data_IF_991254146952
#
_entry.id   IF_991254146952
#
_cell.length_a   1.000
_cell.length_b   1.000
_cell.length_c   1.000
_cell.angle_alpha   90.00
_cell.angle_beta   90.00
_cell.angle_gamma   90.00
#
_symmetry.space_group_name_H-M   'P 1'
#
loop_
_entity.id
_entity.type
_entity.pdbx_description
1 polymer ?
#
# COMPACT_ATOMS: atom_id res chain seq x y z
N UNK A 1 -38.03 -62.74 33.85
CA UNK A 1 -36.98 -62.87 33.32
C UNK A 1 -36.49 -61.90 33.59
N UNK A 2 -35.57 -60.78 33.58
CA UNK A 2 -34.56 -60.04 33.85
C UNK A 2 -34.96 -58.96 33.25
N UNK A 3 -35.31 -57.80 33.34
CA UNK A 3 -34.28 -56.49 33.02
C UNK A 3 -34.33 -55.00 33.64
N UNK A 4 -33.23 -54.84 34.05
CA UNK A 4 -33.07 -53.64 35.41
C UNK A 4 -33.47 -52.26 34.63
N UNK A 5 -33.81 -51.22 35.19
CA UNK A 5 -33.40 -49.71 35.29
C UNK A 5 -32.47 -49.31 35.59
N UNK A 6 -31.80 -49.10 34.70
CA UNK A 6 -29.87 -48.15 35.29
C UNK A 6 -30.05 -46.84 34.94
N UNK A 7 -30.07 -45.99 35.58
CA UNK A 7 -30.17 -44.24 35.97
C UNK A 7 -28.60 -43.98 35.18
N UNK A 8 -28.48 -43.39 34.26
CA UNK A 8 -27.25 -42.72 33.70
C UNK A 8 -26.72 -42.01 34.73
N UNK A 9 -25.60 -41.80 35.47
CA UNK A 9 -24.58 -40.70 36.26
C UNK A 9 -24.43 -39.68 35.35
N UNK A 10 -24.43 -38.68 35.89
CA UNK A 10 -23.81 -37.35 35.59
C UNK A 10 -22.51 -37.20 36.21
N UNK A 11 -21.67 -37.11 35.55
CA UNK A 11 -20.16 -37.19 36.04
C UNK A 11 -19.91 -35.67 35.90
N UNK A 12 -19.88 -34.82 36.87
CA UNK A 12 -19.50 -33.47 37.25
C UNK A 12 -17.71 -33.18 37.03
N UNK A 13 -17.16 -33.26 36.33
CA UNK A 13 -15.52 -32.79 36.41
C UNK A 13 -15.45 -31.12 36.75
N UNK A 14 -15.04 -30.85 37.71
CA UNK A 14 -14.43 -29.84 38.38
C UNK A 14 -13.46 -29.95 37.84
N UNK A 15 -13.02 -28.93 36.80
CA UNK A 15 -11.07 -28.24 36.33
C UNK A 15 -11.30 -27.15 37.46
N UNK A 16 -10.35 -27.12 37.81
CA UNK A 16 -9.68 -26.60 38.66
C UNK A 16 -8.62 -25.71 38.38
N UNK A 17 -8.99 -24.07 37.63
CA UNK A 17 -8.20 -23.11 37.08
C UNK A 17 -7.15 -22.64 38.32
N UNK A 18 -5.75 -23.00 37.27
CA UNK A 18 -4.76 -22.49 37.85
C UNK A 18 -4.66 -21.64 37.30
N UNK A 19 -4.40 -20.21 37.46
CA UNK A 19 -3.36 -18.43 37.09
C UNK A 19 -2.24 -19.11 36.30
N UNK A 20 -1.84 -19.78 35.60
CA UNK A 20 -0.63 -20.11 34.76
C UNK A 20 -0.70 -18.95 34.21
N UNK A 21 0.28 -17.88 34.54
CA UNK A 21 0.97 -16.28 33.50
C UNK A 21 0.98 -17.18 32.27
N UNK A 22 0.01 -16.63 31.34
CA UNK A 22 0.35 -16.72 29.73
C UNK A 22 1.45 -15.76 29.62
N UNK A 23 2.49 -15.75 29.84
CA UNK A 23 3.17 -15.03 28.80
C UNK A 23 3.01 -15.00 27.42
N UNK A 24 1.46 -14.12 27.27
CA UNK A 24 1.46 -13.85 25.99
C UNK A 24 2.79 -13.79 25.02
N UNK A 25 2.87 -14.81 24.27
CA UNK A 25 3.85 -14.64 22.81
C UNK A 25 3.28 -13.89 22.11
N UNK A 26 3.46 -12.52 21.85
CA UNK A 26 2.82 -12.01 20.91
C UNK A 26 3.64 -11.43 19.80
N UNK A 27 3.65 -13.00 19.38
CA UNK A 27 4.89 -13.00 17.91
C UNK A 27 3.35 -12.99 17.42
N UNK A 28 3.33 -12.10 16.69
CA UNK A 28 2.13 -12.33 15.31
C UNK A 28 3.10 -13.23 14.19
N UNK A 29 2.18 -14.08 14.06
CA UNK A 29 2.69 -14.94 12.74
C UNK A 29 2.91 -14.62 12.00
N UNK A 30 3.42 -14.18 10.54
CA UNK A 30 2.96 -13.74 9.83
C UNK A 30 2.29 -14.93 8.54
N UNK A 31 1.52 -14.57 8.30
CA UNK A 31 0.29 -15.08 6.84
C UNK A 31 0.60 -15.10 5.48
N UNK A 32 0.73 -15.82 4.60
CA UNK A 32 0.41 -15.40 3.06
C UNK A 32 -1.24 -15.11 3.35
N UNK A 33 -1.35 -13.69 3.08
CA UNK A 33 -2.27 -13.29 2.82
C UNK A 33 -2.92 -13.62 1.59
N UNK A 34 -4.54 -14.14 1.66
CA UNK A 34 -5.58 -14.31 0.49
C UNK A 34 -6.17 -13.24 0.15
N UNK A 35 -6.83 -13.02 -1.05
CA UNK A 35 -7.49 -11.78 -1.55
C UNK A 35 -7.75 -12.17 -3.02
N UNK A 36 -9.21 -11.21 -2.77
CA UNK A 36 -9.41 -10.79 -4.43
C UNK A 36 -9.01 -10.18 -5.32
N UNK A 37 -8.44 -10.28 -6.48
CA UNK A 37 -7.42 -9.85 -7.57
C UNK A 37 -8.40 -8.94 -7.97
N UNK A 38 -7.05 -7.55 -7.86
CA UNK A 38 -7.26 -6.41 -8.20
C UNK A 38 -6.67 -5.80 -9.30
N UNK A 39 -7.38 -4.81 -10.40
CA UNK A 39 -6.10 -4.42 -11.19
C UNK A 39 -6.50 -3.14 -12.02
N UNK A 40 -5.92 -2.80 -12.62
CA UNK A 40 -6.01 -1.65 -13.84
C UNK A 40 -6.31 -1.89 -15.09
N UNK A 41 -5.90 -3.24 -15.56
CA UNK A 41 -5.52 -3.33 -16.48
C UNK A 41 -7.03 -4.44 -16.84
N UNK A 42 -6.19 -5.67 -18.10
CA UNK A 42 -7.31 -6.66 -17.99
C UNK A 42 -7.36 -7.75 -17.69
N UNK A 43 -8.48 -8.77 -17.04
CA UNK A 43 -8.77 -9.20 -15.85
C UNK A 43 -7.45 -10.74 -15.84
N UNK A 44 -7.62 -11.12 -17.29
CA UNK A 44 -6.81 -12.58 -18.32
C UNK A 44 -5.76 -12.78 -17.49
N UNK A 45 -4.89 -11.62 -17.21
CA UNK A 45 -3.38 -11.41 -17.10
C UNK A 45 -3.31 -11.51 -15.19
N UNK A 46 -4.19 -10.31 -14.94
CA UNK A 46 -3.93 -10.10 -13.18
C UNK A 46 -3.91 -11.59 -12.79
N UNK A 47 -4.06 -12.73 -12.64
CA UNK A 47 -4.10 -14.06 -12.27
C UNK A 47 -2.69 -13.95 -12.20
N UNK A 48 -2.57 -13.88 -13.29
CA UNK A 48 -0.78 -14.45 -13.66
C UNK A 48 0.10 -13.64 -12.71
N UNK A 49 -0.15 -12.68 -11.55
CA UNK A 49 0.60 -12.19 -10.71
C UNK A 49 0.88 -13.10 -9.31
N UNK A 50 -0.15 -13.68 -9.11
CA UNK A 50 -0.74 -14.82 -8.23
C UNK A 50 -0.81 -16.08 -8.34
N UNK A 51 -0.37 -16.84 -9.37
CA UNK A 51 -1.09 -18.09 -10.05
C UNK A 51 0.51 -19.04 -9.47
N UNK A 52 1.72 -18.89 -8.77
CA UNK A 52 2.54 -19.55 -8.37
C UNK A 52 3.55 -19.63 -9.57
N UNK A 53 3.25 -19.51 -10.93
CA UNK A 53 3.97 -20.12 -11.88
C UNK A 53 5.00 -19.19 -12.24
N UNK A 54 5.95 -19.23 -11.84
CA UNK A 54 7.34 -18.33 -12.25
C UNK A 54 7.69 -18.21 -14.00
N UNK A 55 6.85 -18.69 -14.93
CA UNK A 55 6.83 -18.83 -16.24
C UNK A 55 5.89 -17.74 -16.85
N UNK A 56 4.68 -17.41 -15.68
CA UNK A 56 3.72 -16.55 -16.41
C UNK A 56 3.79 -15.46 -15.75
N UNK A 57 3.29 -14.01 -16.08
CA UNK A 57 3.35 -12.36 -15.60
C UNK A 57 2.01 -11.59 -16.15
N UNK A 58 1.98 -11.12 -15.13
CA UNK A 58 0.94 -9.91 -15.08
C UNK A 58 1.77 -8.95 -16.10
N UNK A 59 1.13 -7.96 -17.53
CA UNK A 59 1.08 -7.26 -17.85
C UNK A 59 0.43 -6.32 -18.78
N UNK A 60 0.36 -4.97 -19.03
CA UNK A 60 -0.58 -4.18 -19.67
C UNK A 60 -0.44 -3.78 -20.80
N UNK A 61 -1.31 -3.56 -21.53
CA UNK A 61 -1.15 -2.51 -22.90
C UNK A 61 -0.27 -1.24 -22.64
N UNK A 62 -0.86 -0.62 -21.71
CA UNK A 62 -0.42 1.00 -21.09
C UNK A 62 0.76 1.11 -20.56
N UNK A 63 1.50 1.61 -20.77
CA UNK A 63 3.11 2.26 -19.94
C UNK A 63 3.26 2.62 -18.80
N UNK A 64 1.76 3.34 -18.70
CA UNK A 64 2.33 4.19 -16.89
C UNK A 64 0.53 4.07 -16.45
N UNK A 65 0.84 4.39 -14.74
CA UNK A 65 -0.12 4.52 -14.15
C UNK A 65 -1.32 3.20 -14.25
N UNK A 66 -0.46 1.86 -14.23
CA UNK A 66 -0.79 0.54 -14.20
C UNK A 66 -0.54 -0.06 -12.89
N UNK A 67 -1.64 -0.86 -12.34
CA UNK A 67 -1.34 -1.61 -11.01
C UNK A 67 -2.10 -2.93 -11.19
N UNK A 68 -1.91 -4.08 -10.00
CA UNK A 68 -2.19 -4.75 -9.91
C UNK A 68 -2.38 -5.68 -8.12
N UNK A 69 -3.03 -5.78 -7.72
CA UNK A 69 -3.27 -6.36 -6.19
C UNK A 69 -4.54 -7.13 -5.70
N UNK A 70 -4.76 -6.60 -4.31
CA UNK A 70 -5.34 -7.69 -3.52
C UNK A 70 -6.44 -6.74 -3.17
N UNK A 71 -7.98 -7.17 -2.96
CA UNK A 71 -9.01 -7.14 -1.93
C UNK A 71 -8.73 -7.92 -0.76
N UNK A 72 -8.38 -7.74 0.42
CA UNK A 72 -7.81 -8.64 1.44
C UNK A 72 -9.36 -9.27 2.61
N UNK A 73 -10.41 -7.98 2.01
CA UNK A 73 -11.51 -8.06 2.21
C UNK A 73 -11.78 -7.46 4.25
N UNK A 74 -10.80 -7.34 4.83
CA UNK A 74 -10.06 -6.79 6.06
C UNK A 74 -9.09 -6.40 6.13
N UNK A 75 -8.80 -5.09 7.14
CA UNK A 75 -7.57 -4.85 7.38
C UNK A 75 -6.34 -5.82 7.98
N UNK A 76 -5.33 -5.63 7.12
CA UNK A 76 -3.96 -6.29 7.43
C UNK A 76 -2.81 -5.10 7.31
N UNK A 77 -2.30 -5.63 8.86
CA UNK A 77 -0.84 -5.27 8.73
C UNK A 77 0.33 -5.69 8.01
N UNK A 78 0.61 -5.40 6.91
CA UNK A 78 1.72 -5.95 6.16
C UNK A 78 3.14 -5.87 6.36
N UNK A 79 3.50 -6.74 6.92
CA UNK A 79 4.92 -7.50 7.18
C UNK A 79 6.54 -7.54 6.26
N UNK A 80 5.31 -8.23 5.20
CA UNK A 80 6.82 -8.61 3.72
C UNK A 80 5.91 -8.36 3.00
N UNK A 81 6.54 -8.09 1.64
CA UNK A 81 6.13 -8.25 0.43
C UNK A 81 7.45 -9.35 -0.34
N UNK A 82 7.16 -10.01 -0.80
CA UNK A 82 7.82 -11.34 -1.82
C UNK A 82 7.48 -11.08 -3.36
N UNK A 83 8.12 -10.83 -4.18
CA UNK A 83 7.88 -10.23 -5.48
C UNK A 83 8.57 -10.51 -6.66
N UNK A 84 8.25 -11.28 -7.74
CA UNK A 84 9.29 -11.70 -8.48
C UNK A 84 8.96 -11.06 -9.90
N UNK A 85 10.04 -10.38 -10.73
CA UNK A 85 10.48 -10.01 -12.08
C UNK A 85 10.30 -10.71 -12.66
N UNK A 86 9.69 -10.41 -14.01
CA UNK A 86 9.38 -11.41 -15.61
C UNK A 86 11.44 -11.63 -15.82
N UNK A 87 10.90 -13.60 -15.88
CA UNK A 87 11.92 -13.91 -16.12
C UNK A 87 12.56 -13.15 -17.40
N UNK A 88 14.32 -13.35 -18.02
CA UNK A 88 14.83 -12.25 -18.95
C UNK A 88 15.11 -11.30 -19.00
N UNK A 89 16.18 -10.33 -19.96
CA UNK A 89 16.70 -9.39 -19.83
C UNK A 89 16.16 -8.54 -19.23
N UNK A 90 14.81 -7.77 -19.35
CA UNK A 90 14.22 -6.81 -18.79
C UNK A 90 13.60 -6.90 -17.58
N UNK A 91 13.58 -7.70 -17.10
CA UNK A 91 12.42 -8.39 -16.08
C UNK A 91 12.58 -7.31 -14.97
N UNK A 92 13.84 -7.48 -14.51
CA UNK A 92 14.42 -6.35 -13.32
C UNK A 92 14.35 -5.45 -13.44
N UNK A 93 14.81 -4.86 -15.07
CA UNK A 93 14.26 -3.21 -15.06
C UNK A 93 13.64 -2.72 -15.12
N UNK A 94 12.14 -3.90 -15.45
CA UNK A 94 10.31 -3.32 -15.95
C UNK A 94 10.08 -3.22 -13.90
N UNK A 95 10.79 -3.57 -13.06
CA UNK A 95 10.24 -3.39 -11.98
C UNK A 95 10.68 -2.43 -11.22
N UNK A 96 11.85 -1.84 -11.48
CA UNK A 96 12.66 -1.04 -11.41
C UNK A 96 12.04 0.25 -10.94
N UNK A 97 11.92 0.97 -9.85
CA UNK A 97 10.88 2.08 -9.35
C UNK A 97 9.60 1.87 -9.22
N UNK A 98 9.11 0.45 -9.29
CA UNK A 98 7.69 -0.06 -8.80
C UNK A 98 7.69 0.36 -7.17
N UNK A 99 6.36 0.79 -7.38
CA UNK A 99 6.29 1.11 -5.79
C UNK A 99 4.70 0.02 -5.12
N UNK A 100 4.99 -0.39 -3.82
CA UNK A 100 3.89 -1.37 -3.15
C UNK A 100 3.03 0.20 -2.42
N UNK A 101 1.85 -0.05 -2.41
CA UNK A 101 0.88 0.31 -1.93
C UNK A 101 0.17 0.10 -0.95
N UNK A 102 -0.58 0.45 0.29
CA UNK A 102 -1.72 0.26 1.03
C UNK A 102 -2.90 1.04 0.99
N UNK A 103 -4.29 0.54 1.13
CA UNK A 103 -5.13 1.53 1.23
C UNK A 103 -6.59 0.85 2.11
N UNK A 104 -6.95 1.80 2.22
CA UNK A 104 -8.36 1.04 2.55
C UNK A 104 -9.76 1.97 1.86
N UNK A 105 -9.43 2.48 0.77
CA UNK A 105 -10.68 2.92 -0.01
C UNK A 105 -10.62 2.06 -1.44
N UNK A 106 -11.50 1.61 -1.98
CA UNK A 106 -11.25 0.64 -3.42
C UNK A 106 -10.71 1.96 -4.47
N UNK A 107 -10.81 2.86 -4.31
CA UNK A 107 -10.41 4.19 -5.37
C UNK A 107 -9.06 4.34 -5.17
N UNK A 108 -8.31 4.06 -3.99
CA UNK A 108 -6.30 4.29 -4.14
C UNK A 108 -6.45 5.57 -3.42
N UNK A 109 -7.56 6.47 -3.25
CA UNK A 109 -7.07 8.02 -2.70
C UNK A 109 -6.77 8.16 -1.14
N UNK A 110 -6.45 7.12 -0.54
CA UNK A 110 -5.84 7.17 0.60
C UNK A 110 -4.77 6.23 1.08
N UNK A 111 -4.16 6.10 -0.07
CA UNK A 111 -3.17 5.15 -0.14
C UNK A 111 -1.73 5.29 0.05
N UNK A 112 -1.35 4.78 1.28
CA UNK A 112 0.24 5.09 1.65
C UNK A 112 1.31 4.13 0.99
N UNK A 113 2.62 4.36 0.53
CA UNK A 113 3.36 3.71 0.21
C UNK A 113 4.21 2.52 1.04
N UNK A 114 4.23 1.75 0.78
CA UNK A 114 5.04 0.46 1.30
C UNK A 114 6.21 0.24 1.30
N UNK A 115 6.63 0.02 -0.14
CA UNK A 115 8.12 0.04 -0.19
C UNK A 115 8.16 0.41 -1.69
N UNK A 116 9.26 1.20 -1.84
CA UNK A 116 9.56 1.38 -3.16
C UNK A 116 11.13 0.83 -3.48
N UNK A 117 11.06 -0.08 -5.04
CA UNK A 117 11.62 -0.82 -5.64
C UNK A 117 13.08 0.13 -6.01
N UNK A 118 13.77 0.17 -5.25
CA UNK A 118 14.89 1.53 -5.37
C UNK A 118 16.00 0.52 -5.83
N UNK A 119 16.28 -0.74 -5.87
CA UNK A 119 17.37 -1.28 -6.86
C UNK A 119 17.36 -2.87 -7.79
N UNK A 120 17.69 -2.64 -8.85
CA UNK A 120 16.83 -3.58 -9.47
C UNK A 120 16.59 -4.90 -9.11
N UNK A 121 16.06 -5.66 -9.08
CA UNK A 121 15.64 -6.64 -8.26
C UNK A 121 16.28 -7.76 -10.08
N UNK A 122 16.93 -8.73 -9.05
CA UNK A 122 16.96 -9.83 -10.67
C UNK A 122 15.94 -10.87 -10.97
N UNK A 123 15.94 -10.41 -12.34
CA UNK A 123 14.99 -11.01 -12.88
C UNK A 123 14.93 -13.12 -13.09
N UNK A 124 13.55 -13.23 -12.87
CA UNK A 124 13.33 -14.86 -12.40
C UNK A 124 13.41 -14.98 -11.41
N UNK A 125 13.32 -14.00 -10.38
CA UNK A 125 13.85 -15.02 -8.68
C UNK A 125 12.88 -14.21 -8.05
N UNK A 126 12.70 -14.34 -6.53
CA UNK A 126 12.22 -13.38 -5.86
C UNK A 126 12.96 -12.59 -4.99
N UNK A 127 12.57 -11.39 -5.18
CA UNK A 127 13.10 -10.31 -4.39
C UNK A 127 12.24 -10.18 -3.07
N UNK A 128 12.70 -9.75 -1.79
CA UNK A 128 11.54 -9.23 -0.39
C UNK A 128 12.26 -8.12 0.22
N UNK A 129 11.17 -7.20 0.25
CA UNK A 129 10.87 -6.20 1.04
C UNK A 129 10.36 -6.54 2.43
N UNK A 130 11.10 -5.80 3.22
CA UNK A 130 10.42 -6.39 4.98
C UNK A 130 9.68 -5.03 4.93
N UNK A 131 8.53 -5.24 5.42
CA UNK A 131 7.52 -3.44 5.74
C UNK A 131 7.37 -3.15 6.92
N UNK A 132 7.84 -1.55 7.56
CA UNK A 132 8.17 -1.15 8.55
C UNK A 132 6.85 -0.14 8.50
N UNK A 133 5.38 -0.69 7.97
CA UNK A 133 3.80 0.43 8.37
C UNK A 133 3.18 -0.77 9.38
N UNK A 134 3.05 0.69 10.41
CA UNK A 134 2.02 -0.35 11.52
C UNK A 134 0.46 0.08 11.49
N UNK A 135 0.21 0.67 9.92
CA UNK A 135 -1.20 1.43 9.97
C UNK A 135 -1.50 -0.02 9.05
N UNK A 136 -2.89 -1.01 9.21
CA UNK A 136 -3.36 -2.22 8.35
C UNK A 136 -4.42 -1.19 6.93
N UNK A 137 -4.20 -2.46 6.37
CA UNK A 137 -4.92 -1.88 5.04
C UNK A 137 -5.57 -3.36 4.67
N UNK A 138 -6.93 -2.84 3.64
CA UNK A 138 -7.65 -4.20 3.20
C UNK A 138 -7.60 -3.81 1.64
N UNK A 139 -7.07 -2.82 1.09
CA UNK A 139 -6.27 -3.05 -0.38
C UNK A 139 -4.67 -3.04 -0.38
N UNK A 140 -4.06 -3.66 -1.40
CA UNK A 140 -2.63 -3.83 -1.53
C UNK A 140 -2.56 -3.82 -2.59
N UNK A 141 -1.54 -3.07 -3.46
CA UNK A 141 -1.28 -2.84 -4.79
C UNK A 141 0.02 -3.27 -5.25
N UNK A 142 0.29 -3.36 -5.97
CA UNK A 142 1.79 -3.02 -6.88
C UNK A 142 1.53 -2.03 -8.04
N UNK A 143 2.12 -0.99 -8.02
CA UNK A 143 2.14 0.08 -8.90
C UNK A 143 3.19 0.27 -10.20
N UNK A 144 3.14 -0.27 -11.32
CA UNK A 144 4.92 -0.20 -12.17
C UNK A 144 5.26 0.97 -12.90
N UNK A 145 6.21 1.26 -12.47
CA UNK A 145 6.75 2.29 -13.23
C UNK A 145 6.52 3.40 -14.63
N UNK A 146 6.98 4.13 -15.21
CA UNK A 146 6.55 4.36 -16.24
C UNK A 146 7.66 3.74 -16.77
N UNK A 147 6.83 3.14 -18.60
CA UNK A 147 7.38 2.14 -19.11
C UNK A 147 7.66 0.93 -18.74
N UNK A 148 7.00 0.07 -17.79
CA UNK A 148 7.11 -1.13 -17.17
C UNK A 148 6.09 -1.56 -17.91
N UNK A 149 4.86 -0.79 -18.36
CA UNK A 149 3.96 -2.01 -18.59
C UNK A 149 3.12 -2.99 -17.10
N UNK A 150 3.92 -2.57 -15.88
CA UNK A 150 3.31 -3.48 -14.87
C UNK A 150 3.82 -4.47 -14.98
N UNK A 151 5.07 -4.76 -15.35
CA UNK A 151 5.52 -6.47 -15.46
C UNK A 151 5.78 -6.99 -13.95
N UNK A 152 5.55 -8.00 -13.77
CA UNK A 152 5.74 -8.76 -12.58
C UNK A 152 4.81 -10.07 -12.95
N UNK A 153 5.73 -11.27 -12.09
CA UNK A 153 5.82 -13.04 -12.26
C UNK A 153 4.91 -13.08 -11.67
N UNK A 154 5.77 -12.58 -10.55
CA UNK A 154 4.85 -13.08 -9.06
C UNK A 154 4.71 -11.95 -7.97
N UNK A 155 3.24 -12.16 -7.15
CA UNK A 155 3.50 -11.56 -6.02
C UNK A 155 2.66 -11.69 -5.20
N UNK A 156 3.29 -11.51 -3.32
CA UNK A 156 2.92 -12.53 -2.27
C UNK A 156 2.76 -11.34 -1.00
N UNK A 157 1.92 -11.20 -0.62
CA UNK A 157 1.51 -10.25 0.66
C UNK A 157 1.93 -11.35 1.92
N UNK A 158 2.36 -10.47 2.66
CA UNK A 158 2.22 -11.31 4.56
C UNK A 158 1.65 -10.26 5.54
N UNK A 159 1.22 -11.12 6.15
CA UNK A 159 1.08 -10.07 7.35
C UNK A 159 -0.07 -10.41 8.75
N UNK A 160 -0.72 -10.26 9.44
CA UNK A 160 -1.46 -10.38 10.14
C UNK A 160 -3.22 -8.95 10.14
N UNK A 161 -4.02 -9.76 10.34
CA UNK A 161 -5.26 -9.18 10.27
C UNK A 161 -5.31 -8.06 11.54
N UNK A 162 -5.27 -6.59 11.23
CA UNK A 162 -5.71 -5.59 12.37
C UNK A 162 -5.48 -4.70 11.13
N UNK A 163 -6.17 -3.45 12.22
CA UNK A 163 -6.20 -1.91 11.62
C UNK A 163 -5.35 -1.36 11.91
N UNK A 164 -4.07 -1.79 12.88
CA UNK A 164 -3.15 -1.21 13.01
C UNK A 164 -2.64 -0.32 14.02
N UNK A 165 -1.55 0.63 14.36
CA UNK A 165 -1.61 1.57 15.35
C UNK A 165 -1.46 3.06 15.14
N UNK A 166 -0.76 2.79 13.73
CA UNK A 166 -0.34 4.06 13.27
C UNK A 166 1.17 4.60 13.79
N UNK A 167 1.81 3.95 14.19
CA UNK A 167 2.81 4.73 14.92
C UNK A 167 3.99 3.92 13.67
N UNK A 168 4.39 3.81 12.88
CA UNK A 168 5.33 3.88 11.39
C UNK A 168 4.53 3.87 10.32
N UNK A 169 5.54 4.96 9.32
CA UNK A 169 4.73 4.56 7.78
C UNK A 169 6.15 4.61 7.23
N UNK A 170 6.28 4.55 6.08
CA UNK A 170 7.49 4.26 5.36
C UNK A 170 7.76 5.71 4.67
N UNK A 171 8.74 5.88 5.35
CA UNK A 171 10.03 7.42 4.72
C UNK A 171 10.69 6.83 3.52
N UNK A 172 10.99 7.28 2.38
CA UNK A 172 11.65 6.57 1.43
C UNK A 172 13.20 6.81 1.57
N UNK A 173 13.18 7.90 1.86
CA UNK A 173 14.41 8.46 2.13
C UNK A 173 14.64 9.58 3.97
N UNK A 174 15.65 9.88 3.98
CA UNK A 174 15.82 10.76 5.13
C UNK A 174 14.97 11.93 5.15
N UNK A 175 14.49 12.28 4.24
CA UNK A 175 13.33 13.12 3.51
C UNK A 175 11.85 12.86 4.07
N UNK A 176 11.23 13.94 3.95
CA UNK A 176 9.95 13.62 4.22
C UNK A 176 9.60 13.57 2.70
N UNK A 177 8.57 12.55 3.22
CA UNK A 177 8.08 11.79 1.99
C UNK A 177 6.38 12.77 1.60
N UNK A 178 6.32 13.01 0.25
CA UNK A 178 4.93 13.26 -0.53
C UNK A 178 4.50 12.37 -0.90
N UNK A 179 3.48 11.96 -1.07
CA UNK A 179 2.42 11.20 -2.04
C UNK A 179 1.54 12.02 -2.16
N UNK A 180 1.19 11.67 -3.57
CA UNK A 180 0.12 12.22 -3.88
C UNK A 180 -0.92 11.42 -4.99
N UNK A 181 -2.08 11.11 -4.62
CA UNK A 181 -3.13 10.29 -5.18
C UNK A 181 -4.00 10.81 -5.85
N UNK A 182 -4.36 11.00 -6.94
CA UNK A 182 -5.27 11.64 -8.21
C UNK A 182 -6.54 11.10 -8.57
N UNK A 183 -7.29 11.45 -8.45
CA UNK A 183 -8.44 11.19 -8.80
C UNK A 183 -8.99 10.12 -9.71
N UNK A 184 -9.16 9.28 -10.27
CA UNK A 184 -8.95 8.28 -11.38
C UNK A 184 -7.67 7.67 -12.02
N UNK A 185 -6.58 7.91 -11.14
CA UNK A 185 -5.69 7.99 -11.51
C UNK A 185 -4.99 8.54 -12.93
N UNK A 186 -5.20 9.61 -12.88
CA UNK A 186 -4.68 10.51 -14.44
C UNK A 186 -3.64 11.55 -14.09
N UNK A 187 -2.83 11.73 -14.72
CA UNK A 187 -1.95 12.56 -14.56
C UNK A 187 -2.07 14.23 -15.51
N UNK A 188 -2.26 15.37 -14.39
CA UNK A 188 -2.81 16.67 -15.24
C UNK A 188 -1.67 17.12 -16.07
N UNK A 189 -2.28 17.28 -17.34
CA UNK A 189 -1.53 17.83 -18.44
C UNK A 189 -1.79 19.15 -19.06
N UNK A 190 -2.82 19.76 -18.71
CA UNK A 190 -4.00 21.10 -18.95
C UNK A 190 -3.56 21.95 -17.95
N UNK A 191 -3.04 23.57 -18.26
CA UNK A 191 -3.03 24.13 -17.01
C UNK A 191 -4.91 24.62 -17.36
N UNK A 192 -5.64 25.01 -15.60
CA UNK A 192 -6.80 25.37 -15.64
C UNK A 192 -7.82 24.70 -15.25
N UNK A 193 -7.43 23.21 -15.37
CA UNK A 193 -7.92 21.89 -14.70
C UNK A 193 -7.25 21.75 -13.46
N UNK A 194 -8.49 21.90 -12.08
CA UNK A 194 -8.41 21.51 -10.97
C UNK A 194 -8.61 19.74 -10.91
N UNK A 195 -7.59 18.76 -10.50
CA UNK A 195 -8.05 17.37 -9.82
C UNK A 195 -8.19 17.31 -8.67
N UNK A 196 -9.25 16.44 -8.11
CA UNK A 196 -9.57 16.09 -6.98
C UNK A 196 -8.79 15.00 -6.60
N UNK A 197 -8.04 15.37 -4.94
CA UNK A 197 -6.77 14.79 -5.16
C UNK A 197 -6.23 14.61 -3.54
N UNK A 198 -5.43 12.99 -2.86
CA UNK A 198 -5.24 13.38 -1.41
C UNK A 198 -3.52 13.59 -1.56
N UNK A 199 -3.26 13.90 -0.52
CA UNK A 199 -1.76 14.31 -0.04
C UNK A 199 -1.53 13.35 1.01
N UNK A 200 -0.48 13.00 1.06
CA UNK A 200 -0.14 12.53 2.38
C UNK A 200 1.17 12.56 2.37
N UNK A 201 2.01 13.42 3.74
CA UNK A 201 3.39 13.81 3.78
C UNK A 201 3.88 12.95 5.33
N UNK A 202 4.73 12.38 4.88
CA UNK A 202 5.01 11.29 5.79
C UNK A 202 6.64 11.69 6.05
N UNK A 203 7.07 12.19 7.73
CA UNK A 203 7.91 13.07 8.13
C UNK A 203 8.36 12.21 9.17
N UNK A 204 9.33 13.03 10.25
CA UNK A 204 10.28 12.43 11.04
C UNK A 204 10.24 10.99 11.15
N UNK A 205 11.04 10.41 10.71
CA UNK A 205 11.96 9.18 9.88
C UNK A 205 10.07 8.30 10.18
N UNK A 206 9.14 8.77 9.77
CA UNK A 206 8.06 7.86 9.63
C UNK A 206 7.29 7.55 10.35
N UNK A 207 7.56 8.57 11.93
CA UNK A 207 6.66 8.81 13.01
C UNK A 207 5.62 9.50 12.72
N UNK A 208 5.84 10.23 11.99
CA UNK A 208 4.31 11.41 11.66
C UNK A 208 4.16 11.49 10.14
N UNK A 209 2.68 11.26 10.90
CA UNK A 209 2.38 11.92 8.80
C UNK A 209 1.22 12.83 8.76
N UNK A 210 0.68 13.64 7.58
CA UNK A 210 -0.40 14.42 7.31
C UNK A 210 -1.00 13.97 6.07
N UNK A 211 -2.55 14.09 5.69
CA UNK A 211 -3.40 13.81 5.33
C UNK A 211 -3.99 14.54 4.98
N UNK A 212 -4.24 14.86 3.76
CA UNK A 212 -5.08 15.93 3.36
C UNK A 212 -5.98 15.94 2.18
N UNK A 213 -7.20 16.46 1.90
CA UNK A 213 -7.46 16.34 0.15
C UNK A 213 -7.12 17.85 0.02
N UNK A 214 -6.57 17.71 -1.43
CA UNK A 214 -6.05 18.67 -2.29
C UNK A 214 -6.85 18.77 -3.94
N UNK A 215 -7.07 20.18 -4.00
CA UNK A 215 -6.39 20.20 -5.30
C UNK A 215 -5.47 20.46 -5.96
N UNK A 216 -5.21 19.36 -7.22
CA UNK A 216 -3.65 19.00 -7.89
C UNK A 216 -3.64 19.34 -9.30
N UNK A 217 -3.00 20.40 -9.90
CA UNK A 217 -3.02 20.80 -11.19
C UNK A 217 -1.56 21.22 -11.39
N UNK A 218 -2.01 21.24 -13.29
CA UNK A 218 -0.15 21.86 -13.59
C UNK A 218 -0.18 23.88 -13.22
N UNK A 219 1.11 23.92 -12.72
CA UNK A 219 0.94 25.23 -12.46
C UNK A 219 0.86 26.01 -13.52
N UNK A 220 1.00 26.20 -14.86
CA UNK A 220 0.97 26.76 -15.65
C UNK A 220 2.15 27.58 -16.29
N UNK A 221 1.58 28.15 -16.92
CA UNK A 221 2.60 29.14 -18.22
C UNK A 221 3.52 27.98 -19.09
N UNK A 222 4.22 29.07 -19.75
CA UNK A 222 5.04 27.78 -20.76
C UNK A 222 5.49 26.31 -19.91
N UNK A 223 6.10 26.49 -18.53
CA UNK A 223 6.25 25.40 -17.71
C UNK A 223 5.13 23.94 -18.10
N UNK A 224 3.88 24.72 -18.23
CA UNK A 224 2.92 23.19 -19.04
C UNK A 224 3.93 22.75 -20.33
N UNK A 225 4.27 23.52 -21.23
CA UNK A 225 4.74 22.82 -22.17
C UNK A 225 6.16 21.71 -22.47
N UNK A 226 6.89 21.52 -21.10
CA UNK A 226 7.64 20.63 -20.97
C UNK A 226 6.96 19.60 -20.73
N UNK A 227 8.15 18.67 -21.33
CA UNK A 227 8.21 17.00 -20.74
C UNK A 227 8.06 17.25 -19.28
N UNK A 228 8.99 17.73 -18.24
CA UNK A 228 8.68 17.81 -17.23
C UNK A 228 7.84 19.00 -16.36
N UNK A 229 6.63 18.74 -15.79
CA UNK A 229 5.50 19.43 -15.55
C UNK A 229 5.79 19.76 -14.18
N UNK A 230 5.72 21.69 -14.12
CA UNK A 230 5.87 21.63 -13.00
C UNK A 230 4.03 21.46 -11.94
N UNK A 231 3.67 20.99 -11.29
CA UNK A 231 2.83 21.02 -10.64
C UNK A 231 2.49 21.93 -9.31
N UNK A 232 1.24 22.28 -8.85
CA UNK A 232 0.91 23.00 -7.90
C UNK A 232 -0.23 22.30 -7.35
N UNK A 233 -0.15 22.25 -5.67
CA UNK A 233 -1.38 21.69 -5.01
C UNK A 233 -2.05 22.99 -3.87
N UNK A 234 -3.16 22.38 -3.40
CA UNK A 234 -3.83 23.80 -3.02
C UNK A 234 -4.95 22.56 -1.60
N UNK A 235 -4.84 22.48 -0.89
CA UNK A 235 -5.93 22.09 0.52
C UNK A 235 -7.19 22.03 0.06
N UNK A 236 -7.79 21.37 0.38
CA UNK A 236 -9.64 21.66 -0.45
C UNK A 236 -10.63 21.00 0.35
N UNK A 237 -10.04 21.14 2.00
CA UNK A 237 -10.86 21.38 2.92
C UNK A 237 -11.24 22.48 3.35
N UNK A 238 -11.17 23.37 2.87
CA UNK A 238 -11.50 25.00 3.08
C UNK A 238 -10.22 25.67 4.54
N UNK A 239 -9.73 24.82 4.90
CA UNK A 239 -8.74 25.12 6.04
C UNK A 239 -6.84 25.64 5.23
N UNK A 240 -6.50 26.38 6.77
CA UNK A 240 -5.18 26.19 6.32
C UNK A 240 -4.18 25.69 7.30
N UNK A 241 -3.21 24.96 6.70
CA UNK A 241 -2.48 23.92 8.00
C UNK A 241 -0.87 24.52 7.35
N UNK A 242 -0.31 24.34 9.04
CA UNK A 242 1.15 23.80 9.00
C UNK A 242 1.78 22.75 7.97
N UNK A 243 2.42 22.80 7.31
CA UNK A 243 3.50 21.67 7.03
C UNK A 243 4.27 21.07 8.12
N UNK A 244 4.27 19.98 8.12
CA UNK A 244 5.16 18.91 9.17
C UNK A 244 4.51 19.33 10.56
N UNK A 245 3.28 19.63 10.82
CA UNK A 245 2.83 20.36 12.01
C UNK A 245 3.66 19.33 13.23
N UNK A 246 3.71 19.81 13.90
CA UNK A 246 4.36 18.99 15.51
C UNK A 246 5.54 18.43 15.38
N UNK A 247 6.55 18.50 13.92
CA UNK A 247 7.52 17.85 13.57
C UNK A 247 8.75 18.88 13.69
N UNK A 248 10.17 18.61 13.97
CA UNK A 248 10.81 19.80 13.80
C UNK A 248 11.10 20.74 12.81
N UNK A 249 10.70 20.11 11.63
CA UNK A 249 10.61 21.49 10.69
C UNK A 249 9.27 22.07 10.13
N UNK A 250 8.39 22.33 11.44
CA UNK A 250 7.19 22.84 10.92
C UNK A 250 7.05 23.79 10.34
N UNK A 251 6.46 24.14 9.56
CA UNK A 251 6.52 25.27 9.12
C UNK A 251 5.79 26.85 10.08
N UNK A 252 6.84 28.00 10.19
CA UNK A 252 6.66 29.26 11.08
C UNK A 252 5.43 29.66 10.81
N UNK A 253 4.45 29.51 9.53
CA UNK A 253 3.02 29.98 9.43
C UNK A 253 2.58 28.84 8.59
N UNK A 254 0.79 29.41 8.46
CA UNK A 254 -0.10 28.52 8.42
C UNK A 254 0.59 28.35 6.33
N UNK A 255 0.29 27.74 5.60
CA UNK A 255 0.34 27.32 3.90
C UNK A 255 -0.93 28.39 3.43
N UNK A 256 -0.98 29.68 3.74
CA UNK A 256 -2.43 30.05 3.18
C UNK A 256 -2.71 29.63 1.22
N UNK A 257 -4.14 30.08 0.96
CA UNK A 257 -4.30 30.05 -0.28
C UNK A 257 -3.47 31.09 -0.59
N UNK A 258 -3.04 30.85 -1.88
CA UNK A 258 -2.57 32.13 -2.68
C UNK A 258 -4.04 33.02 -3.42
N UNK A 259 -4.19 34.08 -2.84
CA UNK A 259 -4.79 34.97 -3.78
C UNK A 259 -5.45 34.95 -5.41
#
# INVERSE_FOLDING_TARGET
>A
MKNSILRRAFLLLSLLLFPGMMTAYDGAVDYLLEGTVIYSGSESKALMAFDGDPATFYSTGSNALTWVGLDLGEPHVITRIDYMPVSGSMGGDRMLLGIFEGANSPDFMDALPLYLISTKPTSGSFARASINVSRGFRYVRYVGSTGSYCNVAELQFYGHAGEGDDSQFYQITNLPTLSIHVENNVLPQNRGEDFESQSVLIYEDGTMIQEYPILFRVRGNFSASHENKAFRMKYNDGKTHHVMRGGKNESPTKCRKWV
#
